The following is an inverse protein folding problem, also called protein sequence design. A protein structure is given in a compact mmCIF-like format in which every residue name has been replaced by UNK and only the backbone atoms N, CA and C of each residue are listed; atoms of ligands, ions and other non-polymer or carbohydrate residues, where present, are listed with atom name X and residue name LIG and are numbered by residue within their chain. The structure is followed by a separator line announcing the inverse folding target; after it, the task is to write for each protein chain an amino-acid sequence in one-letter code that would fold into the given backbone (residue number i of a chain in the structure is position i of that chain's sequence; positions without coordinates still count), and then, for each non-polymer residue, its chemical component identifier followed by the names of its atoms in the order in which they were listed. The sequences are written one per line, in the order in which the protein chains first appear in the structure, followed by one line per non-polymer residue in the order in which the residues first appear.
data_IF_235867696768
#
_entry.id   IF_235867696768
#
_cell.length_a   1.000
_cell.length_b   1.000
_cell.length_c   1.000
_cell.angle_alpha   90.00
_cell.angle_beta   90.00
_cell.angle_gamma   90.00
#
_symmetry.space_group_name_H-M   'P 1'
#
loop_
_entity.id
_entity.type
_entity.pdbx_description
1 polymer ?
#
# COMPACT_ATOMS: atom_id res chain seq x y z
N UNK A 1 23.84 -2.53 -48.15
CA UNK A 1 22.45 -1.15 -47.78
C UNK A 1 21.89 -1.70 -46.18
N UNK A 2 22.17 -0.87 -45.23
CA UNK A 2 21.71 -0.82 -43.52
C UNK A 2 20.63 -1.04 -43.55
N UNK A 3 20.25 -1.92 -42.44
CA UNK A 3 18.89 -1.66 -41.92
C UNK A 3 18.62 -0.69 -40.58
N UNK A 4 18.14 0.34 -40.79
CA UNK A 4 17.59 1.32 -39.46
C UNK A 4 17.21 0.74 -38.54
N UNK A 5 17.02 0.95 -37.44
CA UNK A 5 16.37 0.85 -35.81
C UNK A 5 16.23 -0.57 -35.52
N UNK A 6 17.14 -1.32 -35.13
CA UNK A 6 17.55 -2.31 -33.82
C UNK A 6 17.63 -0.93 -32.55
N UNK A 7 17.02 -0.37 -32.12
CA UNK A 7 16.88 0.41 -31.18
C UNK A 7 16.84 -0.22 -30.08
N UNK A 8 17.85 -0.59 -29.47
CA UNK A 8 18.77 -1.42 -28.12
C UNK A 8 17.94 -0.90 -26.89
N UNK A 9 17.08 -1.47 -26.17
CA UNK A 9 16.45 -1.77 -25.00
C UNK A 9 17.20 -1.52 -24.01
N UNK A 10 17.73 -0.46 -23.90
CA UNK A 10 18.44 0.17 -22.56
C UNK A 10 17.65 1.59 -22.13
N UNK A 11 16.64 1.19 -21.31
CA UNK A 11 15.82 1.98 -20.67
C UNK A 11 17.56 3.26 -20.16
N UNK A 12 17.04 4.29 -20.28
CA UNK A 12 18.08 5.26 -19.40
C UNK A 12 17.99 4.86 -17.90
N UNK A 13 18.96 4.84 -17.48
CA UNK A 13 18.93 5.07 -15.78
C UNK A 13 17.87 6.24 -15.26
N UNK A 14 17.58 6.84 -15.54
CA UNK A 14 16.99 7.94 -15.24
C UNK A 14 15.49 7.47 -15.59
N UNK A 15 15.25 6.92 -16.71
CA UNK A 15 13.57 6.51 -16.71
C UNK A 15 12.85 5.90 -15.69
N UNK A 16 13.70 4.73 -15.51
CA UNK A 16 13.18 3.37 -14.35
C UNK A 16 13.44 4.58 -12.81
N UNK A 17 14.54 5.07 -12.73
CA UNK A 17 14.20 6.03 -11.59
C UNK A 17 13.29 6.55 -11.47
N UNK A 18 12.84 7.28 -12.20
CA UNK A 18 11.27 8.45 -12.39
C UNK A 18 9.86 7.68 -12.15
N UNK A 19 9.97 6.30 -12.97
CA UNK A 19 8.74 5.36 -12.87
C UNK A 19 8.87 5.04 -11.69
N UNK A 20 9.66 4.80 -10.88
CA UNK A 20 9.61 3.87 -9.89
C UNK A 20 9.37 4.77 -8.63
N UNK A 21 10.19 6.26 -9.03
CA UNK A 21 9.35 7.50 -8.12
C UNK A 21 7.70 7.61 -7.95
N UNK A 22 7.41 7.27 -9.04
CA UNK A 22 5.35 8.01 -9.43
C UNK A 22 4.99 6.40 -8.95
N UNK A 23 5.63 5.37 -9.04
CA UNK A 23 4.98 4.15 -8.20
C UNK A 23 4.72 4.25 -7.04
N UNK A 24 5.67 4.73 -6.30
CA UNK A 24 6.15 4.71 -4.81
C UNK A 24 5.41 5.44 -4.42
N UNK A 25 5.05 7.07 -5.24
CA UNK A 25 4.29 8.01 -4.97
C UNK A 25 3.30 7.34 -4.45
N UNK A 26 2.59 7.27 -5.63
CA UNK A 26 0.65 6.51 -5.78
C UNK A 26 0.69 5.52 -4.43
N UNK A 27 1.51 4.74 -4.26
CA UNK A 27 0.96 3.65 -3.64
C UNK A 27 1.45 4.11 -1.79
N UNK A 28 1.82 5.25 -1.44
CA UNK A 28 2.89 5.89 -0.22
C UNK A 28 1.57 6.81 0.20
N UNK A 29 0.95 7.52 -0.39
CA UNK A 29 0.35 8.60 -0.55
C UNK A 29 -0.78 8.42 0.52
N UNK A 30 -1.71 7.51 0.32
CA UNK A 30 -3.02 7.49 0.70
C UNK A 30 -2.40 6.88 2.03
N UNK A 31 -1.28 6.07 2.44
CA UNK A 31 -0.64 5.81 3.93
C UNK A 31 -1.13 6.63 4.58
N UNK A 32 0.22 8.10 4.21
CA UNK A 32 0.20 8.65 5.08
C UNK A 32 -0.71 9.60 5.11
N UNK A 33 -1.52 10.08 3.94
CA UNK A 33 -2.63 10.55 3.69
C UNK A 33 -3.58 9.98 5.71
N UNK A 34 -3.75 9.07 5.39
CA UNK A 34 -4.99 8.74 6.41
C UNK A 34 -4.44 8.39 7.87
N UNK A 35 -2.89 7.93 7.91
CA UNK A 35 -2.76 8.34 9.11
C UNK A 35 -2.55 9.49 9.86
N UNK A 36 -2.48 10.11 8.96
CA UNK A 36 -2.36 11.56 9.24
C UNK A 36 -4.06 12.37 9.55
N UNK A 37 -4.76 12.03 8.72
CA UNK A 37 -6.30 12.54 8.92
C UNK A 37 -7.13 12.02 10.50
N UNK A 38 -6.48 10.31 10.02
CA UNK A 38 -7.43 9.56 11.04
C UNK A 38 -6.68 8.51 12.08
N UNK A 39 -5.62 8.90 12.17
CA UNK A 39 -4.66 7.96 13.10
C UNK A 39 -4.66 6.75 12.88
N UNK A 40 -4.79 6.21 12.13
CA UNK A 40 -5.23 4.26 11.77
C UNK A 40 -4.90 4.11 10.72
N UNK A 41 -4.29 3.12 9.97
CA UNK A 41 -4.52 3.01 8.70
C UNK A 41 -5.64 1.80 8.31
N UNK A 42 -6.33 2.35 7.20
CA UNK A 42 -7.80 1.61 6.98
C UNK A 42 -7.39 0.22 6.45
N UNK A 43 -8.67 -0.70 6.46
CA UNK A 43 -8.78 -1.77 6.39
C UNK A 43 -8.64 -2.26 4.53
N UNK A 44 -9.26 -1.59 4.10
CA UNK A 44 -9.23 -1.72 2.79
C UNK A 44 -7.81 -1.94 2.08
N UNK A 45 -6.45 -1.19 2.80
CA UNK A 45 -5.34 -1.79 2.28
C UNK A 45 -4.60 -2.55 3.03
N UNK A 46 -4.98 -3.13 4.33
CA UNK A 46 -4.93 -4.45 5.04
C UNK A 46 -5.39 -6.04 4.15
N UNK A 47 -6.70 -5.43 3.77
CA UNK A 47 -7.39 -6.59 3.04
C UNK A 47 -6.24 -6.61 1.52
N UNK A 48 -6.06 -5.72 0.70
CA UNK A 48 -5.55 -5.33 -0.89
C UNK A 48 -3.92 -6.47 -0.47
N UNK A 49 -3.73 -5.94 0.43
CA UNK A 49 -1.89 -7.16 0.90
C UNK A 49 -2.52 -8.31 0.65
N UNK A 50 -3.59 -8.41 1.78
CA UNK A 50 -3.93 -9.75 1.44
C UNK A 50 -4.50 -10.57 0.14
N UNK A 51 -5.13 -9.90 -0.52
CA UNK A 51 -5.82 -10.20 -1.47
C UNK A 51 -4.21 -10.54 -2.67
N UNK A 52 -3.22 -9.38 -2.55
CA UNK A 52 -2.58 -10.08 -3.31
C UNK A 52 -1.34 -10.64 -3.16
N UNK A 53 -1.17 -11.24 -1.69
CA UNK A 53 -0.69 -12.68 -1.03
C UNK A 53 -1.12 -13.54 -1.33
N UNK A 54 -2.61 -13.50 -1.43
CA UNK A 54 -2.93 -15.34 -1.91
C UNK A 54 -3.36 -15.31 -3.19
N UNK A 55 -3.26 -14.45 -4.11
CA UNK A 55 -3.61 -14.14 -5.46
C UNK A 55 -2.28 -15.08 -5.79
N UNK A 56 -1.05 -14.20 -5.76
CA UNK A 56 0.95 -14.96 -5.71
C UNK A 56 0.60 -16.31 -5.33
N UNK A 57 0.64 -16.42 -3.87
CA UNK A 57 0.31 -17.88 -3.42
C UNK A 57 0.06 -18.83 -4.61
N UNK A 58 -1.44 -18.49 -5.07
CA UNK A 58 -2.15 -19.84 -5.49
C UNK A 58 -0.97 -19.86 -6.79
N UNK A 59 -1.14 -18.21 -7.40
CA UNK A 59 -0.33 -18.18 -8.77
C UNK A 59 1.07 -19.29 -8.71
N UNK A 60 1.55 -19.22 -7.37
CA UNK A 60 3.13 -19.65 -7.48
C UNK A 60 2.61 -21.40 -7.40
N UNK A 61 1.45 -21.67 -6.91
CA UNK A 61 0.95 -23.21 -6.62
C UNK A 61 0.34 -23.49 -7.73
N UNK A 62 -0.28 -23.30 -8.41
CA UNK A 62 -0.85 -23.26 -9.97
C UNK A 62 0.10 -23.78 -11.30
N UNK A 63 0.87 -22.77 -11.07
CA UNK A 63 1.78 -22.65 -12.25
C UNK A 63 3.15 -23.89 -12.03
N UNK A 64 3.33 -25.09 -12.95
CA UNK A 64 3.25 -26.63 -13.51
C UNK A 64 4.68 -26.53 -12.53
N UNK A 65 5.10 -26.93 -11.26
CA UNK A 65 6.53 -27.20 -10.79
C UNK A 65 6.90 -28.03 -11.40
N UNK A 66 7.13 -28.61 -12.84
CA UNK A 66 8.17 -29.59 -13.41
C UNK A 66 8.88 -28.83 -14.54
N UNK A 67 8.27 -27.25 -14.78
CA UNK A 67 8.83 -26.96 -16.18
C UNK A 67 9.94 -25.46 -16.43
N UNK A 68 9.82 -24.80 -14.99
CA UNK A 68 10.83 -24.13 -14.41
C UNK A 68 10.99 -24.34 -13.38
N UNK A 69 12.25 -24.03 -12.61
CA UNK A 69 13.05 -23.43 -10.88
C UNK A 69 11.63 -23.45 -9.90
N UNK A 70 11.80 -23.93 -9.06
CA UNK A 70 10.77 -23.65 -8.25
C UNK A 70 10.48 -22.14 -7.63
N UNK A 71 9.46 -21.99 -8.00
CA UNK A 71 9.06 -20.45 -7.79
C UNK A 71 8.91 -19.97 -7.00
N UNK A 72 8.29 -20.59 -6.12
CA UNK A 72 8.16 -20.74 -4.39
C UNK A 72 8.97 -21.64 -3.83
N UNK A 73 9.85 -21.10 -3.00
CA UNK A 73 10.57 -21.67 -1.48
C UNK A 73 9.93 -22.60 -0.38
N UNK A 74 9.80 -22.97 -0.18
CA UNK A 74 8.63 -23.34 1.31
C UNK A 74 8.34 -22.46 2.31
N UNK A 75 9.55 -21.35 2.45
CA UNK A 75 9.29 -19.98 3.18
C UNK A 75 8.33 -19.06 2.78
N UNK A 76 8.79 -18.96 1.65
CA UNK A 76 7.60 -18.31 0.51
C UNK A 76 6.59 -18.00 0.36
N UNK A 77 6.34 -19.48 0.74
CA UNK A 77 4.66 -20.21 1.06
C UNK A 77 4.12 -19.51 2.45
N UNK A 78 5.42 -19.82 3.05
CA UNK A 78 5.14 -19.46 4.56
C UNK A 78 4.91 -18.19 4.94
N UNK A 79 5.47 -16.98 4.46
CA UNK A 79 5.66 -15.87 4.67
C UNK A 79 3.96 -15.48 3.65
N UNK A 80 3.96 -15.79 2.47
CA UNK A 80 2.54 -15.69 1.66
C UNK A 80 1.22 -15.88 2.18
N UNK A 81 1.34 -17.20 3.55
CA UNK A 81 0.23 -17.29 4.40
C UNK A 81 0.47 -16.74 5.15
N UNK A 82 1.09 -15.43 5.98
CA UNK A 82 1.24 -14.80 7.32
C UNK A 82 -0.20 -14.11 7.30
N UNK A 83 -0.46 -13.58 6.41
CA UNK A 83 -1.26 -12.56 5.94
C UNK A 83 -3.60 -13.56 6.18
N UNK A 84 -2.92 -14.54 5.69
CA UNK A 84 -4.18 -15.57 6.14
C UNK A 84 -4.56 -15.87 6.97
N UNK A 85 -3.15 -16.49 8.03
CA UNK A 85 -3.04 -17.21 8.80
C UNK A 85 -3.48 -15.64 10.48
N UNK A 86 -2.27 -14.05 9.84
CA UNK A 86 -4.00 -13.29 10.68
C UNK A 86 -4.97 -13.08 11.01
N UNK A 87 -5.76 -13.32 9.61
CA UNK A 87 -6.74 -12.73 9.41
C UNK A 87 -7.87 -13.47 10.36
N UNK A 88 -7.30 -15.24 9.97
CA UNK A 88 -8.48 -16.63 11.10
C UNK A 88 -8.06 -16.31 11.82
N UNK A 89 -6.52 -15.67 12.76
CA UNK A 89 -6.71 -15.83 14.51
C UNK A 89 -7.54 -14.29 14.93
N UNK A 90 -7.81 -13.52 13.55
CA UNK A 90 -8.56 -12.07 14.19
C UNK A 90 -10.09 -12.76 14.55
N UNK A 91 -10.64 -13.69 13.69
CA UNK A 91 -11.78 -14.41 13.85
C UNK A 91 -12.14 -15.16 15.26
N UNK A 92 -11.13 -15.95 15.12
CA UNK A 92 -10.94 -16.65 16.26
C UNK A 92 -10.93 -15.94 17.53
N UNK A 93 -10.05 -15.26 17.45
CA UNK A 93 -10.40 -13.89 18.58
C UNK A 93 -11.35 -13.72 19.03
N UNK A 94 -12.45 -13.40 18.45
CA UNK A 94 -14.18 -12.32 18.62
C UNK A 94 -14.63 -13.39 19.22
N UNK A 95 -14.79 -14.46 18.81
CA UNK A 95 -14.97 -15.90 19.60
C UNK A 95 -14.97 -16.10 20.63
N UNK A 96 -13.50 -16.20 21.05
CA UNK A 96 -13.14 -17.01 22.22
C UNK A 96 -12.57 -16.02 22.83
N UNK A 97 -12.15 -14.72 22.71
CA UNK A 97 -11.75 -13.80 23.81
C UNK A 97 -10.32 -13.64 24.18
N UNK A 98 -9.77 -14.91 24.47
CA UNK A 98 -8.76 -15.14 25.70
C UNK A 98 -7.58 -14.23 25.27
N UNK A 99 -7.26 -14.18 26.59
CA UNK A 99 -5.47 -13.59 26.61
C UNK A 99 -4.49 -13.74 25.65
N UNK A 100 -4.03 -15.30 25.55
CA UNK A 100 -3.06 -15.96 24.64
C UNK A 100 -3.40 -15.62 23.48
N UNK A 101 -5.04 -16.24 22.61
CA UNK A 101 -4.99 -15.18 21.60
C UNK A 101 -5.41 -13.52 21.54
N UNK A 102 -5.17 -13.00 21.76
CA UNK A 102 -4.75 -11.40 21.83
C UNK A 102 -3.25 -11.66 21.21
N UNK A 103 -2.38 -11.84 22.16
CA UNK A 103 -0.82 -11.99 21.99
C UNK A 103 -0.56 -12.49 20.82
N UNK A 104 -1.18 -13.82 20.39
CA UNK A 104 -1.10 -14.49 19.30
C UNK A 104 -1.29 -13.57 17.66
N UNK A 105 -2.65 -13.09 17.92
CA UNK A 105 -3.28 -12.11 17.21
C UNK A 105 -1.90 -10.84 16.65
N UNK A 106 -1.89 -10.37 17.79
CA UNK A 106 -1.08 -9.22 18.17
C UNK A 106 0.50 -9.21 16.97
N UNK A 107 1.08 -10.93 17.66
CA UNK A 107 2.50 -10.78 17.18
C UNK A 107 2.63 -11.57 15.41
N UNK A 108 1.39 -11.93 15.23
CA UNK A 108 0.94 -12.27 13.76
C UNK A 108 0.27 -11.09 13.20
N UNK A 109 0.14 -9.90 13.63
CA UNK A 109 -0.18 -8.79 12.68
C UNK A 109 1.08 -7.63 12.45
N UNK A 110 2.45 -7.62 13.36
CA UNK A 110 3.60 -7.38 13.65
C UNK A 110 4.41 -8.13 12.34
N UNK A 111 4.22 -9.45 12.47
CA UNK A 111 4.58 -10.20 11.63
C UNK A 111 4.42 -10.23 10.18
N UNK A 112 3.28 -10.21 9.58
CA UNK A 112 2.68 -9.74 9.02
C UNK A 112 3.39 -8.15 7.93
N UNK A 113 3.00 -7.25 8.73
CA UNK A 113 3.63 -6.51 8.37
C UNK A 113 5.28 -6.15 7.98
N UNK A 114 5.74 -6.83 8.95
CA UNK A 114 7.31 -6.02 9.09
C UNK A 114 8.13 -7.70 7.81
N UNK A 115 7.57 -8.36 8.13
CA UNK A 115 7.95 -10.01 7.28
C UNK A 115 7.67 -10.28 5.71
N UNK A 116 5.82 -10.17 6.00
CA UNK A 116 4.98 -10.66 4.61
C UNK A 116 5.04 -9.61 4.10
N UNK A 117 4.88 -8.13 4.28
CA UNK A 117 4.64 -7.12 3.29
C UNK A 117 6.07 -6.75 2.56
N UNK A 118 6.93 -7.24 3.27
CA UNK A 118 8.78 -6.45 2.31
C UNK A 118 8.45 -7.61 1.20
N UNK A 119 8.30 -8.69 1.40
CA UNK A 119 8.40 -10.24 0.54
C UNK A 119 7.36 -10.09 -0.16
N UNK A 120 6.09 -9.51 0.17
CA UNK A 120 5.07 -9.91 -1.24
C UNK A 120 5.67 -8.35 -2.09
N UNK A 121 6.12 -7.49 -1.67
CA UNK A 121 6.55 -6.73 -2.52
C UNK A 121 8.28 -7.03 -3.28
N UNK A 122 9.03 -8.05 -2.58
CA UNK A 122 10.05 -8.12 -2.75
C UNK A 122 10.00 -9.28 -4.02
N UNK A 123 8.26 -10.42 -4.07
CA UNK A 123 7.78 -11.11 -5.45
C UNK A 123 7.01 -10.60 -6.60
N UNK A 124 5.80 -9.68 -6.11
CA UNK A 124 5.14 -9.09 -6.95
C UNK A 124 5.97 -7.87 -7.65
N UNK A 125 6.45 -7.15 -7.29
CA UNK A 125 7.21 -6.14 -7.94
C UNK A 125 7.86 -6.14 -8.82
N UNK A 126 9.11 -7.30 -9.21
CA UNK A 126 9.13 -7.95 -10.28
C UNK A 126 8.75 -8.29 -11.28
N UNK A 127 7.27 -8.86 -11.12
CA UNK A 127 6.19 -9.47 -12.10
C UNK A 127 5.29 -8.19 -12.19
N UNK A 128 4.96 -7.16 -11.18
CA UNK A 128 3.55 -5.85 -12.08
C UNK A 128 4.75 -4.73 -12.36
N UNK A 129 6.02 -4.69 -12.65
CA UNK A 129 6.94 -3.78 -12.70
C UNK A 129 8.26 -3.27 -12.40
N UNK A 130 8.55 -4.80 -14.06
CA UNK A 130 10.27 -4.66 -13.57
C UNK A 130 11.16 -3.70 -13.75
N UNK A 131 10.62 -2.20 -14.10
CA UNK A 131 11.49 -0.94 -14.12
C UNK A 131 11.60 -0.60 -12.67
N UNK A 132 11.01 -1.17 -12.22
CA UNK A 132 11.24 -0.51 -10.61
C UNK A 132 12.69 -1.16 -9.73
N UNK A 133 12.96 -2.33 -10.41
CA UNK A 133 14.09 -3.18 -10.17
C UNK A 133 14.99 -3.13 -10.65
N UNK A 134 14.84 -2.45 -11.95
CA UNK A 134 16.09 -1.75 -13.01
C UNK A 134 16.96 -0.42 -12.11
N UNK A 135 16.28 0.06 -11.16
CA UNK A 135 17.39 0.79 -10.22
C UNK A 135 18.33 0.26 -9.21
N UNK A 136 19.26 -0.24 -9.83
CA UNK A 136 20.55 -0.99 -9.46
C UNK A 136 21.51 -0.36 -8.88
N UNK A 137 21.55 0.78 -8.69
CA UNK A 137 22.75 1.92 -7.58
C UNK A 137 22.34 2.10 -5.86
N UNK A 138 23.08 1.87 -5.31
CA UNK A 138 22.97 1.90 -3.65
C UNK A 138 22.55 3.34 -3.32
N UNK A 139 23.00 4.66 -4.61
CA UNK A 139 22.95 5.98 -4.43
C UNK A 139 21.14 5.84 -4.96
N UNK A 140 20.82 5.69 -5.95
CA UNK A 140 19.23 5.51 -6.57
C UNK A 140 18.20 5.10 -5.59
N UNK A 141 18.89 4.06 -4.76
CA UNK A 141 17.79 3.26 -4.01
C UNK A 141 17.66 4.25 -2.80
N UNK A 142 19.03 4.74 -2.30
CA UNK A 142 18.60 5.95 -1.35
C UNK A 142 17.93 6.94 -1.62
N UNK A 143 18.03 7.55 -2.55
CA UNK A 143 17.23 8.84 -3.19
C UNK A 143 15.96 8.19 -3.28
N UNK A 144 15.44 7.21 -4.07
CA UNK A 144 13.92 7.05 -3.87
C UNK A 144 13.68 6.64 -2.43
N UNK A 145 14.40 6.10 -1.82
CA UNK A 145 14.16 5.77 -0.23
C UNK A 145 13.50 7.47 0.80
N UNK A 146 14.82 8.17 0.44
CA UNK A 146 14.27 9.83 0.50
C UNK A 146 13.34 10.42 0.12
N UNK A 147 13.23 10.21 -1.17
CA UNK A 147 11.59 10.92 -1.69
C UNK A 147 10.40 9.99 -1.08
N UNK A 148 10.56 8.81 -1.09
CA UNK A 148 9.62 8.30 -0.34
C UNK A 148 9.00 8.82 1.00
N UNK A 149 9.91 9.19 1.67
CA UNK A 149 10.18 9.47 3.36
C UNK A 149 9.51 11.00 3.31
N UNK A 150 10.16 11.91 1.92
CA UNK A 150 9.29 13.29 2.13
C UNK A 150 8.13 12.76 1.44
N UNK A 151 7.44 12.19 0.66
CA UNK A 151 6.26 12.13 0.27
C UNK A 151 5.41 11.63 1.35
N UNK A 152 5.69 10.79 1.66
CA UNK A 152 5.02 10.02 3.05
C UNK A 152 4.81 10.76 4.38
N UNK A 153 5.62 12.18 4.48
CA UNK A 153 5.50 12.79 5.65
C UNK A 153 4.82 13.86 5.07
N UNK A 154 5.07 14.28 3.80
CA UNK A 154 3.65 15.50 2.93
C UNK A 154 2.48 15.40 3.17
N UNK A 155 2.34 13.42 3.01
CA UNK A 155 0.67 13.44 2.43
C UNK A 155 0.39 12.92 4.07
N UNK A 156 1.45 12.79 4.88
CA UNK A 156 0.62 12.43 6.54
C UNK A 156 0.75 14.19 7.13
N UNK A 157 1.40 15.10 6.77
CA UNK A 157 0.90 16.42 7.18
C UNK A 157 -0.19 17.49 6.62
N UNK A 158 -0.37 16.55 5.21
CA UNK A 158 -1.65 17.06 4.38
C UNK A 158 -2.81 16.23 5.35
N UNK A 159 -2.86 15.22 5.59
CA UNK A 159 -4.05 14.41 6.69
C UNK A 159 -3.95 15.11 7.80
N UNK A 160 -2.88 15.37 8.66
CA UNK A 160 -2.83 16.17 10.02
C UNK A 160 -2.98 17.81 9.76
N UNK A 161 -3.14 17.91 8.70
CA UNK A 161 -3.47 19.35 8.17
C UNK A 161 -4.27 19.37 7.39
N UNK A 162 -5.56 18.37 7.20
CA UNK A 162 -6.70 18.35 6.06
C UNK A 162 -7.39 19.56 6.21
N UNK A 163 -7.61 20.76 7.52
CA UNK A 163 -8.18 21.79 7.50
C UNK A 163 -8.05 22.71 6.76
N UNK A 164 -6.96 22.60 6.30
CA UNK A 164 -6.28 23.73 5.53
C UNK A 164 -6.70 23.55 4.27
N UNK A 165 -6.76 22.22 3.54
CA UNK A 165 -7.15 22.19 2.13
C UNK A 165 -8.89 21.67 2.16
N UNK A 166 -9.17 20.82 2.47
CA UNK A 166 -10.32 20.22 2.43
C UNK A 166 -11.15 20.41 3.49
N UNK A 167 -12.58 20.17 2.98
CA UNK A 167 -13.88 20.11 3.80
C UNK A 167 -14.50 18.94 4.27
N UNK A 168 -15.04 19.16 5.23
CA UNK A 168 -16.10 17.86 6.01
C UNK A 168 -17.01 17.49 4.82
N UNK A 169 -17.86 18.09 4.11
CA UNK A 169 -18.39 18.12 2.79
C UNK A 169 -17.32 16.83 1.86
N UNK A 170 -16.20 17.15 1.67
CA UNK A 170 -15.36 16.08 0.79
C UNK A 170 -15.25 14.74 0.72
N UNK A 171 -14.67 14.72 2.39
CA UNK A 171 -14.86 13.20 3.04
C UNK A 171 -16.41 13.05 3.13
N UNK A 172 -17.40 13.67 3.18
CA UNK A 172 -18.64 13.00 3.03
C UNK A 172 -18.84 11.97 2.10
N UNK A 173 -18.82 13.48 0.70
CA UNK A 173 -19.14 12.63 -0.99
C UNK A 173 -18.07 11.53 -0.93
N UNK A 174 -16.78 11.25 -0.48
CA UNK A 174 -16.09 10.03 -0.60
C UNK A 174 -16.59 8.97 0.14
N UNK A 175 -17.94 9.44 0.77
CA UNK A 175 -18.27 8.13 1.59
C UNK A 175 -17.21 7.39 2.79
N UNK A 176 -16.20 8.34 3.39
CA UNK A 176 -15.19 8.64 4.47
C UNK A 176 -15.89 8.61 5.65
N UNK A 177 -15.07 8.24 6.71
CA UNK A 177 -15.44 8.87 8.25
C UNK A 177 -14.55 10.30 8.25
N UNK A 178 -15.86 11.19 9.09
CA UNK A 178 -15.45 12.88 8.99
C UNK A 178 -14.26 12.75 9.80
N UNK A 179 -12.72 13.54 9.41
CA UNK A 179 -12.31 13.67 10.79
C UNK A 179 -12.28 14.51 11.46
N UNK A 180 -11.83 14.62 12.48
CA UNK A 180 -12.06 15.15 13.90
C UNK A 180 -11.50 16.65 13.72
N UNK A 181 -10.95 16.97 12.51
CA UNK A 181 -10.36 18.23 12.55
C UNK A 181 -10.79 18.98 10.97
N UNK A 182 -11.61 18.13 10.47
CA UNK A 182 -11.83 18.83 8.97
C UNK A 182 -12.61 20.14 8.98
N UNK A 183 -12.38 21.16 8.09
CA UNK A 183 -13.00 22.43 7.77
C UNK A 183 -14.54 22.16 7.35
N UNK A 184 -15.43 22.44 8.61
CA UNK A 184 -16.86 22.69 8.18
C UNK A 184 -17.25 24.10 7.25
N UNK A 185 -17.72 23.58 6.20
CA UNK A 185 -18.22 24.47 5.17
C UNK A 185 -19.77 25.40 6.01
N UNK A 186 -19.93 26.48 6.25
CA UNK A 186 -20.93 27.06 6.78
C UNK A 186 -22.20 26.69 6.02
N UNK A 187 -22.45 25.87 5.38
CA UNK A 187 -23.66 25.45 4.46
C UNK A 187 -24.18 24.84 5.49
N UNK A 188 -25.11 25.40 5.68
CA UNK A 188 -26.09 25.41 7.01
C UNK A 188 -27.34 24.57 5.99
N UNK A 189 -27.50 23.05 6.11
CA UNK A 189 -28.84 22.58 5.91
C UNK A 189 -30.23 23.02 6.67
N UNK A 190 -30.24 24.63 6.87
CA UNK A 190 -31.73 24.93 7.20
C UNK A 190 -32.40 24.53 5.99
N UNK A 191 -33.40 23.47 5.88
CA UNK A 191 -34.72 23.21 5.40
C UNK A 191 -34.67 22.95 4.13
N UNK A 192 -33.73 21.85 3.73
CA UNK A 192 -33.29 21.41 2.37
C UNK A 192 -33.38 22.55 1.14
N UNK A 193 -32.93 23.72 1.36
CA UNK A 193 -31.94 24.95 0.05
C UNK A 193 -30.86 25.20 0.27
N UNK A 194 -29.78 24.96 -0.50
CA UNK A 194 -28.67 25.75 -0.52
C UNK A 194 -29.05 27.17 -0.52
N UNK A 195 -28.39 28.22 0.87
CA UNK A 195 -28.20 29.54 0.29
C UNK A 195 -26.60 30.10 0.75
N UNK A 196 -26.35 30.81 -0.16
CA UNK A 196 -25.05 31.22 -0.30
C UNK A 196 -24.95 32.54 0.42
N UNK A 197 -23.93 32.69 1.39
CA UNK A 197 -23.61 33.87 2.20
C UNK A 197 -23.27 35.23 1.57
N UNK A 198 -24.58 36.15 1.48
CA UNK A 198 -24.19 37.51 1.19
C UNK A 198 -22.39 38.18 1.36
#
# INVERSE_FOLDING_TARGET
MSSPDEQDGKGQPGTHFFIAAIVVAVAIWPIGFDLGAYGTIFFDRLLEIWAISVAALLAGLLVDRKRDQDILTRRDVLLLALPSLWLLTTILRFETGSTPMRWLNDALMFATGFFSVPHIIRVTLPIAMPEVLAVRGRRQSLNLAVLTLIIALASFLLGYRNDLIMTCEDFRVAGDDLPTNCRQTEERYEHGRFRFPD
#
